data_IF_368455760761
#
_entry.id   IF_368455760761
#
_cell.length_a   1.000
_cell.length_b   1.000
_cell.length_c   1.000
_cell.angle_alpha   90.00
_cell.angle_beta   90.00
_cell.angle_gamma   90.00
#
_symmetry.space_group_name_H-M   'P 1'
#
loop_
_entity.id
_entity.type
_entity.pdbx_description
1 polymer ?
#
# COMPACT_ATOMS: atom_id res chain seq x y z
N UNK A 1 -11.05 8.37 14.88
CA UNK A 1 -10.43 6.85 15.22
C UNK A 1 -10.98 6.44 14.06
N UNK A 2 -9.87 5.18 13.49
CA UNK A 2 -10.70 4.51 12.11
C UNK A 2 -11.64 3.66 12.61
N UNK A 3 -12.60 3.50 11.81
CA UNK A 3 -14.05 2.64 11.80
C UNK A 3 -13.59 1.31 12.12
N UNK A 4 -13.04 0.57 11.30
CA UNK A 4 -12.24 -0.63 10.91
C UNK A 4 -10.96 -0.74 12.15
N UNK A 5 -10.16 0.26 12.54
CA UNK A 5 -9.46 -0.32 13.86
C UNK A 5 -10.12 -0.77 15.23
N UNK A 6 -11.32 0.00 15.76
CA UNK A 6 -12.51 0.28 16.11
C UNK A 6 -12.77 -0.89 16.41
N UNK A 7 -12.99 -1.92 15.35
CA UNK A 7 -13.62 -3.32 14.77
C UNK A 7 -12.72 -4.11 14.92
N UNK A 8 -11.38 -3.93 14.60
CA UNK A 8 -10.54 -4.86 15.11
C UNK A 8 -10.41 -5.38 16.52
N UNK A 9 -10.23 -3.71 17.05
CA UNK A 9 -10.05 -3.72 18.51
C UNK A 9 -11.32 -4.90 19.43
N UNK A 10 -12.62 -4.60 18.94
CA UNK A 10 -13.63 -4.80 19.56
C UNK A 10 -14.05 -6.29 19.57
N UNK A 11 -14.21 -6.67 18.33
CA UNK A 11 -14.95 -7.72 17.59
C UNK A 11 -13.89 -8.83 17.16
N UNK A 12 -12.66 -8.40 16.45
CA UNK A 12 -11.75 -9.59 15.64
C UNK A 12 -10.41 -10.10 16.28
N UNK A 13 -10.56 -9.44 17.40
CA UNK A 13 -9.45 -10.02 18.36
C UNK A 13 -10.09 -10.82 19.23
N UNK A 14 -11.41 -10.98 19.81
CA UNK A 14 -12.37 -12.12 20.31
C UNK A 14 -12.41 -12.33 19.58
N UNK A 15 -12.92 -13.01 18.36
CA UNK A 15 -13.29 -13.80 17.02
C UNK A 15 -11.93 -15.10 17.33
N UNK A 16 -10.98 -14.37 16.42
CA UNK A 16 -9.37 -15.03 16.24
C UNK A 16 -9.01 -15.37 17.52
N UNK A 17 -9.16 -14.87 19.14
CA UNK A 17 -8.21 -15.20 20.16
C UNK A 17 -9.50 -16.96 20.22
N UNK A 18 -11.02 -16.81 20.52
CA UNK A 18 -11.35 -18.28 20.67
C UNK A 18 -11.37 -19.47 19.53
N UNK A 19 -11.40 -18.87 18.29
CA UNK A 19 -11.29 -19.88 17.26
C UNK A 19 -9.95 -20.19 16.72
N UNK A 20 -8.54 -19.45 17.57
CA UNK A 20 -7.53 -20.16 16.95
C UNK A 20 -6.78 -20.76 18.69
N UNK A 21 -7.18 -20.48 20.00
CA UNK A 21 -6.95 -20.35 21.47
C UNK A 21 -5.60 -19.95 21.48
N UNK A 22 -5.51 -18.42 21.13
CA UNK A 22 -4.06 -17.92 21.24
C UNK A 22 -3.75 -17.93 22.95
N UNK A 23 -2.77 -17.97 23.71
CA UNK A 23 -2.47 -18.02 24.93
C UNK A 23 -2.00 -16.72 25.40
N UNK A 24 -1.70 -16.25 24.33
CA UNK A 24 -1.28 -14.52 24.71
C UNK A 24 -1.79 -13.52 23.42
N UNK A 25 -2.47 -12.66 24.47
CA UNK A 25 -2.82 -11.17 23.31
C UNK A 25 -2.31 -10.80 22.51
N UNK A 26 -1.00 -10.87 22.28
CA UNK A 26 0.11 -10.49 21.37
C UNK A 26 0.50 -11.63 20.02
N UNK A 27 -0.21 -12.78 20.08
CA UNK A 27 -0.42 -13.84 18.96
C UNK A 27 -1.29 -13.56 17.80
N UNK A 28 -2.27 -12.13 18.41
CA UNK A 28 -3.22 -12.22 17.75
C UNK A 28 -2.92 -11.09 15.86
N UNK A 29 -3.17 -11.77 14.88
CA UNK A 29 -2.53 -10.98 13.52
C UNK A 29 -3.06 -9.86 13.42
N UNK A 30 -2.29 -8.60 13.39
CA UNK A 30 -2.50 -7.46 13.11
C UNK A 30 -2.33 -7.18 11.47
N UNK A 31 -2.52 -6.21 11.25
CA UNK A 31 -2.48 -5.70 9.48
C UNK A 31 -0.88 -4.64 9.80
N UNK A 32 0.34 -4.93 9.73
CA UNK A 32 1.47 -3.91 9.90
C UNK A 32 1.08 -2.89 8.64
N UNK A 33 1.39 -3.32 7.65
CA UNK A 33 1.12 -2.24 6.55
C UNK A 33 0.40 -2.60 5.28
N UNK A 34 -0.05 -1.49 4.51
CA UNK A 34 -0.60 -1.77 3.06
C UNK A 34 0.65 -1.01 2.23
N UNK A 35 0.78 -1.78 1.40
CA UNK A 35 1.89 -1.40 0.50
C UNK A 35 0.75 -0.81 -1.02
N UNK A 36 0.72 0.42 -1.58
CA UNK A 36 -0.31 0.18 -3.02
C UNK A 36 0.84 0.86 -4.03
N UNK A 37 1.23 0.11 -5.19
CA UNK A 37 2.09 0.23 -5.64
C UNK A 37 1.64 0.15 -7.68
N UNK A 38 1.78 0.77 -7.98
CA UNK A 38 1.37 1.20 -9.15
C UNK A 38 2.81 1.35 -10.44
N UNK A 39 2.95 0.63 -11.36
CA UNK A 39 3.59 -0.08 -12.55
C UNK A 39 3.60 0.10 -13.99
N UNK A 40 4.23 1.57 -14.14
CA UNK A 40 3.90 1.91 -15.43
C UNK A 40 4.47 1.70 -16.42
N UNK A 41 4.95 0.44 -17.33
CA UNK A 41 5.51 0.03 -18.86
C UNK A 41 5.72 0.90 -19.62
N UNK A 42 4.51 2.03 -19.31
CA UNK A 42 5.02 3.09 -20.68
C UNK A 42 5.85 4.28 -20.20
N UNK A 43 5.96 4.56 -19.25
CA UNK A 43 6.41 5.93 -18.28
C UNK A 43 8.12 6.12 -19.32
N UNK A 44 8.87 5.00 -19.46
CA UNK A 44 10.04 4.54 -20.35
C UNK A 44 9.91 5.45 -21.48
N UNK A 45 8.99 5.55 -21.63
CA UNK A 45 8.41 6.76 -23.64
C UNK A 45 8.23 7.95 -23.21
N UNK A 46 7.07 7.96 -21.74
CA UNK A 46 6.44 9.56 -21.60
C UNK A 46 6.93 9.77 -20.02
N UNK A 47 7.79 10.28 -19.49
CA UNK A 47 7.77 10.84 -18.03
C UNK A 47 6.46 11.70 -17.30
N UNK A 48 6.14 12.10 -17.98
CA UNK A 48 4.65 12.65 -17.41
C UNK A 48 3.55 11.76 -16.57
N UNK A 49 3.68 10.82 -17.74
CA UNK A 49 2.50 9.66 -16.94
C UNK A 49 2.86 9.61 -15.61
N UNK A 50 4.60 9.29 -15.06
CA UNK A 50 4.25 8.76 -13.43
C UNK A 50 3.89 10.05 -12.97
N UNK A 51 4.35 11.56 -13.31
CA UNK A 51 3.37 12.63 -12.25
C UNK A 51 2.18 12.77 -12.38
N UNK A 52 1.31 12.94 -13.15
CA UNK A 52 0.01 12.09 -13.28
C UNK A 52 -0.29 10.96 -12.18
N UNK A 53 -0.23 9.97 -12.76
CA UNK A 53 -0.23 8.76 -11.51
C UNK A 53 0.07 8.87 -10.50
N UNK A 54 1.01 9.38 -10.12
CA UNK A 54 1.47 10.18 -8.65
C UNK A 54 0.57 11.12 -8.29
N UNK A 55 0.15 12.04 -8.62
CA UNK A 55 -0.78 12.87 -8.27
C UNK A 55 -2.39 11.85 -8.01
N UNK A 56 -2.84 11.09 -8.99
CA UNK A 56 -3.97 10.44 -8.71
C UNK A 56 -3.91 9.72 -7.63
N UNK A 57 -2.60 8.90 -7.71
CA UNK A 57 -2.01 8.09 -6.19
C UNK A 57 -1.83 8.25 -4.71
N UNK A 58 -1.97 10.18 -5.08
CA UNK A 58 -1.77 10.86 -4.10
C UNK A 58 -3.23 11.05 -3.32
N UNK A 59 -4.28 11.31 -4.86
CA UNK A 59 -5.63 11.64 -4.55
C UNK A 59 -6.09 10.24 -3.49
N UNK A 60 -6.10 8.99 -3.85
CA UNK A 60 -6.94 8.26 -3.63
C UNK A 60 -6.08 7.80 -2.30
N UNK A 61 -4.83 7.64 -1.80
CA UNK A 61 -4.38 7.78 -0.57
C UNK A 61 -3.67 8.24 0.27
N UNK A 62 -4.18 9.57 0.04
CA UNK A 62 -3.92 10.89 0.89
C UNK A 62 -2.39 10.73 1.61
N UNK A 63 -1.65 10.38 0.73
CA UNK A 63 -0.20 10.15 1.31
C UNK A 63 0.79 11.00 -0.50
N UNK A 64 1.42 11.48 -0.51
CA UNK A 64 2.78 11.48 -1.17
C UNK A 64 3.22 10.43 -1.42
N UNK A 65 2.83 9.91 -3.26
CA UNK A 65 4.07 8.56 -3.39
C UNK A 65 5.78 8.65 -3.68
N UNK A 66 6.04 7.94 -3.72
CA UNK A 66 7.71 7.70 -3.92
C UNK A 66 7.55 7.03 -5.41
N UNK A 67 8.24 7.99 -6.18
CA UNK A 67 8.95 7.33 -7.48
C UNK A 67 9.96 6.17 -7.04
N UNK A 68 9.40 5.16 -7.80
CA UNK A 68 10.17 3.73 -8.23
C UNK A 68 11.25 3.76 -8.92
N UNK A 69 12.03 3.50 -9.21
CA UNK A 69 13.07 3.57 -10.27
C UNK A 69 14.24 1.65 -10.09
N UNK A 70 14.62 1.64 -11.40
CA UNK A 70 14.79 0.97 -12.00
C UNK A 70 16.53 0.45 -11.06
N UNK A 71 16.40 -0.62 -10.64
CA UNK A 71 17.79 -1.36 -10.01
C UNK A 71 18.68 -1.34 -11.30
N UNK A 72 18.15 -2.56 -11.79
CA UNK A 72 18.70 -2.87 -13.36
C UNK A 72 18.73 -2.79 -14.22
N UNK A 73 19.27 -2.88 -15.36
CA UNK A 73 18.64 -2.68 -16.69
C UNK A 73 18.40 -4.02 -17.46
N UNK A 74 17.48 -4.02 -18.24
CA UNK A 74 16.92 -5.16 -19.03
C UNK A 74 16.52 -4.66 -19.76
N UNK A 75 17.42 -4.93 -21.01
CA UNK A 75 16.95 -4.87 -22.57
C UNK A 75 16.03 -5.22 -23.17
N UNK A 76 15.05 -6.71 -22.36
CA UNK A 76 13.91 -7.08 -23.10
C UNK A 76 12.62 -5.81 -22.98
N UNK A 77 12.64 -5.10 -21.81
CA UNK A 77 11.85 -4.22 -21.12
C UNK A 77 12.12 -2.77 -21.57
N UNK A 78 13.75 -2.37 -22.42
CA UNK A 78 14.11 -0.90 -22.78
C UNK A 78 14.49 -0.32 -21.33
N UNK A 79 14.97 -1.02 -20.72
CA UNK A 79 14.95 -0.42 -19.01
C UNK A 79 16.37 -0.30 -19.20
N UNK A 80 16.69 0.94 -18.43
CA UNK A 80 18.00 1.30 -17.85
C UNK A 80 17.91 1.70 -16.64
N UNK A 81 18.89 1.16 -15.82
CA UNK A 81 18.93 1.71 -14.48
C UNK A 81 18.93 3.08 -14.02
N UNK A 82 18.49 3.06 -12.93
CA UNK A 82 18.07 4.41 -12.43
C UNK A 82 17.01 5.27 -12.71
N UNK A 83 15.89 4.56 -14.19
CA UNK A 83 14.97 5.09 -14.89
C UNK A 83 13.27 5.34 -13.84
N UNK A 84 12.76 6.20 -14.13
CA UNK A 84 11.37 6.04 -12.90
C UNK A 84 10.66 5.21 -13.68
N UNK A 85 9.93 3.95 -13.60
CA UNK A 85 8.83 3.39 -13.89
C UNK A 85 7.67 2.91 -12.94
N UNK A 86 7.46 3.79 -11.86
CA UNK A 86 6.34 3.47 -11.27
C UNK A 86 6.56 4.60 -10.02
N UNK A 87 5.46 4.20 -9.16
CA UNK A 87 4.89 5.27 -8.15
C UNK A 87 4.27 4.06 -7.14
N UNK A 88 5.16 4.37 -5.89
CA UNK A 88 4.45 3.31 -4.58
C UNK A 88 3.85 4.30 -3.46
N UNK A 89 3.38 3.54 -2.30
CA UNK A 89 2.49 4.58 -1.02
C UNK A 89 2.78 3.20 -0.34
N UNK A 90 3.56 3.43 1.16
CA UNK A 90 2.99 2.70 2.18
C UNK A 90 2.50 3.10 3.40
N UNK A 91 1.57 2.65 3.61
CA UNK A 91 0.72 3.61 3.93
C UNK A 91 0.50 2.42 5.09
N UNK A 92 0.71 2.80 7.10
CA UNK A 92 1.06 2.44 8.48
C UNK A 92 -0.42 3.41 9.36
N UNK A 93 -0.49 2.42 10.45
CA UNK A 93 -1.45 2.85 11.16
C UNK A 93 -2.72 3.51 10.82
N UNK A 94 -3.21 4.95 11.43
CA UNK A 94 -4.75 5.04 11.41
C UNK A 94 -4.99 5.31 9.48
N UNK A 95 -4.00 5.44 8.47
CA UNK A 95 -4.19 5.84 7.41
C UNK A 95 -4.47 5.06 6.50
N UNK A 96 -4.15 3.51 6.81
CA UNK A 96 -3.81 2.58 6.55
C UNK A 96 -5.37 1.73 6.66
N UNK A 97 -5.92 1.82 7.52
CA UNK A 97 -7.15 1.26 8.29
C UNK A 97 -8.21 2.56 7.63
N UNK A 98 -8.26 3.71 7.28
CA UNK A 98 -9.09 4.68 6.75
C UNK A 98 -8.87 4.53 5.18
N UNK A 99 -7.27 3.80 4.59
CA UNK A 99 -7.80 3.46 3.30
C UNK A 99 -8.43 1.92 2.93
N UNK A 100 -8.10 1.12 3.98
CA UNK A 100 -8.68 -0.32 3.70
C UNK A 100 -10.35 -0.08 3.78
N UNK A 101 -11.23 1.01 4.65
CA UNK A 101 -12.22 1.25 5.00
C UNK A 101 -12.61 1.61 3.79
N UNK A 102 -12.25 2.69 2.98
CA UNK A 102 -12.71 2.85 1.41
C UNK A 102 -12.46 2.29 0.16
N UNK A 103 -11.80 1.17 0.47
CA UNK A 103 -11.28 -0.11 -0.32
C UNK A 103 -12.38 -1.49 -0.62
N UNK A 104 -13.05 -1.43 0.71
CA UNK A 104 -14.20 -2.93 1.16
C UNK A 104 -15.43 -2.17 1.08
N UNK A 105 -15.64 -1.01 0.94
CA UNK A 105 -16.92 -0.33 1.09
C UNK A 105 -17.22 0.13 0.20
#
# INVERSE_FOLDING_TARGET
>A
MARLKKYYSDNVISALTKEFNYKNPMQVPKIEKIVVNMGLGEAIQNAKIIDSAAQELATITGQKPVITKAKKSIATFKLRQGMAIGCCVTLRKEIMYEFFDRLVN
#
